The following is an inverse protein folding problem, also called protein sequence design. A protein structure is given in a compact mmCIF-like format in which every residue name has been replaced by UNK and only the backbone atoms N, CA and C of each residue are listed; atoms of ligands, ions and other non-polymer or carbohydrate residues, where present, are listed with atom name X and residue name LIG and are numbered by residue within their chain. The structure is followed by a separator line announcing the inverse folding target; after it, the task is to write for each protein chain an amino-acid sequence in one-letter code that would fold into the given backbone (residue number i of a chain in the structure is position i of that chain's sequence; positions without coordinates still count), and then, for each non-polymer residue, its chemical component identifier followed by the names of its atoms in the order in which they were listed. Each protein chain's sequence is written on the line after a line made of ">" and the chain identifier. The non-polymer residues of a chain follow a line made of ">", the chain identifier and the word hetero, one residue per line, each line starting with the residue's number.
data_IF_473536723387
#
_entry.id   IF_473536723387
#
_cell.length_a   1.000
_cell.length_b   1.000
_cell.length_c   1.000
_cell.angle_alpha   90.00
_cell.angle_beta   90.00
_cell.angle_gamma   90.00
#
_symmetry.space_group_name_H-M   'P 1'
#
loop_
_entity.id
_entity.type
_entity.pdbx_description
1 polymer ?
#
# COMPACT_ATOMS: atom_id res chain seq x y z
N UNK A 1 -14.50 -6.26 6.83
CA UNK A 1 -14.15 -7.37 6.19
C UNK A 1 -12.50 -7.04 6.34
N UNK A 2 -11.87 -8.05 6.38
CA UNK A 2 -10.43 -8.34 7.09
C UNK A 2 -9.72 -7.75 5.89
N UNK A 3 -8.73 -6.75 6.30
CA UNK A 3 -7.25 -5.81 5.32
C UNK A 3 -6.49 -6.68 5.09
N UNK A 4 -5.94 -8.54 5.22
CA UNK A 4 -5.36 -8.89 4.94
C UNK A 4 -5.18 -9.29 3.34
N UNK A 5 -6.18 -9.11 2.60
CA UNK A 5 -6.28 -10.00 1.31
C UNK A 5 -5.75 -9.24 0.40
N UNK A 6 -5.61 -7.69 0.21
CA UNK A 6 -4.91 -6.94 -0.72
C UNK A 6 -3.24 -7.84 -1.51
N UNK A 7 -3.09 -8.90 -2.45
CA UNK A 7 -2.46 -9.26 -2.56
C UNK A 7 -2.02 -9.14 -4.52
N UNK A 8 -2.81 -8.23 -4.78
CA UNK A 8 -2.47 -7.64 -6.35
C UNK A 8 -2.52 -6.21 -6.66
N UNK A 9 -1.92 -5.91 -7.44
CA UNK A 9 -1.57 -4.32 -7.69
C UNK A 9 -3.27 -3.69 -8.43
N UNK A 10 -3.87 -4.87 -8.61
CA UNK A 10 -5.20 -4.82 -9.25
C UNK A 10 -6.31 -4.17 -8.13
N UNK A 11 -6.00 -4.70 -6.99
CA UNK A 11 -7.17 -4.97 -6.16
C UNK A 11 -6.12 -3.27 -5.22
N UNK A 12 -4.95 -2.81 -5.11
CA UNK A 12 -4.43 -1.93 -4.62
C UNK A 12 -5.20 -0.74 -5.62
N UNK A 13 -5.28 -0.76 -6.84
CA UNK A 13 -6.08 0.00 -7.52
C UNK A 13 -7.84 0.07 -7.32
N UNK A 14 -8.07 -0.80 -7.39
CA UNK A 14 -9.42 -0.63 -6.53
C UNK A 14 -9.50 0.09 -5.66
N UNK A 15 -8.34 -0.31 -4.49
CA UNK A 15 -8.51 0.28 -2.97
C UNK A 15 -8.17 1.87 -3.37
N UNK A 16 -7.59 2.26 -4.38
CA UNK A 16 -7.32 3.80 -4.63
C UNK A 16 -8.52 4.25 -4.92
N UNK A 17 -9.36 3.65 -5.59
CA UNK A 17 -10.61 4.19 -5.97
C UNK A 17 -11.82 3.75 -4.98
N UNK A 18 -11.61 3.18 -4.51
CA UNK A 18 -12.50 2.75 -3.19
C UNK A 18 -12.66 4.06 -2.46
N UNK A 19 -13.65 4.73 -2.14
CA UNK A 19 -13.67 5.75 -0.58
C UNK A 19 -14.09 5.17 0.83
N UNK A 20 -13.22 3.05 0.84
CA UNK A 20 -13.13 2.60 2.30
C UNK A 20 -12.60 3.47 2.63
N UNK A 21 -12.71 4.02 4.28
CA UNK A 21 -11.95 4.79 5.16
C UNK A 21 -11.68 3.72 5.94
N UNK A 22 -10.42 2.67 5.45
CA UNK A 22 -9.58 2.53 6.31
C UNK A 22 -8.84 3.07 6.52
N UNK A 23 -9.02 2.94 8.28
CA UNK A 23 -8.30 3.84 9.45
C UNK A 23 -7.17 3.25 9.09
N UNK A 24 -6.11 3.79 8.48
CA UNK A 24 -4.65 3.80 8.22
C UNK A 24 -4.39 5.07 9.51
N UNK A 25 -4.49 5.37 10.20
CA UNK A 25 -4.08 6.23 11.67
C UNK A 25 -3.25 5.32 12.01
N UNK A 26 -1.93 5.22 12.03
CA UNK A 26 -1.10 5.03 12.77
C UNK A 26 -0.01 3.75 12.38
N UNK A 27 0.80 4.66 11.46
CA UNK A 27 1.87 4.01 11.37
C UNK A 27 3.10 4.97 12.27
N UNK A 28 3.10 4.30 13.15
CA UNK A 28 3.74 4.97 14.38
C UNK A 28 5.30 5.80 13.91
N UNK A 29 6.26 5.38 14.80
CA UNK A 29 7.71 6.13 14.57
C UNK A 29 7.99 5.62 13.11
N UNK A 30 8.97 6.17 13.03
CA UNK A 30 9.62 6.44 11.22
C UNK A 30 10.13 5.08 11.05
N UNK A 31 10.62 4.20 11.93
CA UNK A 31 11.20 2.47 11.70
C UNK A 31 9.73 1.99 11.11
N UNK A 32 8.64 1.85 12.18
CA UNK A 32 7.25 1.40 11.75
C UNK A 32 6.73 1.70 10.24
N UNK A 33 6.76 3.25 9.90
CA UNK A 33 6.93 2.92 8.46
C UNK A 33 7.60 2.68 7.83
N UNK A 34 8.68 3.15 7.64
CA UNK A 34 9.73 1.99 6.83
C UNK A 34 9.45 0.71 6.67
N UNK A 35 9.43 -0.20 7.82
CA UNK A 35 9.47 -1.82 7.98
C UNK A 35 7.92 -2.14 6.71
N UNK A 36 6.64 -1.16 7.53
CA UNK A 36 5.66 -1.88 6.60
C UNK A 36 5.63 -1.31 5.31
N UNK A 37 6.41 -0.20 4.42
CA UNK A 37 6.59 -0.30 3.34
C UNK A 37 7.27 -1.12 2.58
N UNK A 38 8.40 -1.79 3.43
CA UNK A 38 9.01 -2.72 3.20
C UNK A 38 8.21 -4.09 2.94
N UNK A 39 8.08 -3.84 4.35
CA UNK A 39 6.87 -5.18 3.89
C UNK A 39 5.92 -5.45 2.91
N UNK A 40 5.43 -4.43 2.27
CA UNK A 40 4.04 -4.02 1.47
C UNK A 40 5.21 -4.06 -0.02
N UNK A 41 6.45 -3.67 -0.46
CA UNK A 41 7.03 -3.86 -1.66
C UNK A 41 7.18 -5.61 -1.77
N UNK A 42 7.56 -6.22 -0.93
CA UNK A 42 7.89 -7.71 -0.62
C UNK A 42 6.94 -8.46 -1.26
N UNK A 43 5.70 -7.80 -0.33
CA UNK A 43 4.54 -9.27 -0.42
C UNK A 43 3.65 -8.88 -2.35
N UNK A 44 4.29 -7.76 -2.51
CA UNK A 44 3.78 -6.78 -4.03
C UNK A 44 4.74 -7.58 -5.01
N UNK A 45 5.51 -8.46 -4.19
CA UNK A 45 6.57 -8.84 -5.25
C UNK A 45 7.39 -7.33 -6.30
N UNK A 46 7.66 -6.32 -6.18
CA UNK A 46 7.56 -4.80 -6.42
C UNK A 46 8.59 -4.75 -7.43
N UNK A 47 9.56 -5.94 -7.32
CA UNK A 47 10.82 -5.81 -8.41
C UNK A 47 10.24 -6.69 -9.78
N UNK A 48 9.71 -7.21 -9.75
CA UNK A 48 8.76 -8.31 -11.10
C UNK A 48 7.74 -7.62 -11.14
N UNK A 49 7.24 -6.19 -10.74
CA UNK A 49 6.12 -5.52 -11.33
C UNK A 49 6.69 -4.64 -12.63
N UNK A 50 5.36 -4.38 -13.79
CA UNK A 50 5.80 -3.17 -14.41
C UNK A 50 5.75 -2.19 -14.63
N UNK A 51 5.52 -1.32 -14.89
CA UNK A 51 5.89 0.16 -14.83
C UNK A 51 4.50 0.80 -14.20
N UNK A 52 3.62 0.15 -14.91
CA UNK A 52 2.00 0.60 -14.50
C UNK A 52 1.93 0.43 -13.08
N UNK A 53 2.16 -1.16 -12.73
CA UNK A 53 1.72 -1.98 -11.34
C UNK A 53 2.75 -1.16 -10.22
N UNK A 54 4.15 -1.23 -10.76
CA UNK A 54 5.19 -0.46 -9.69
C UNK A 54 4.01 1.26 -9.33
N UNK A 55 3.34 2.06 -10.27
CA UNK A 55 3.04 2.86 -9.79
C UNK A 55 1.65 3.28 -9.42
N UNK A 56 0.99 2.01 -9.31
CA UNK A 56 -0.23 1.67 -8.37
C UNK A 56 0.23 1.68 -6.95
N UNK A 57 1.54 0.97 -6.77
CA UNK A 57 2.04 0.64 -5.24
C UNK A 57 2.63 1.45 -4.99
N UNK A 58 3.37 2.69 -5.35
CA UNK A 58 3.64 3.48 -5.01
C UNK A 58 2.80 4.81 -4.72
N UNK A 59 1.35 4.59 -5.69
CA UNK A 59 0.53 5.96 -5.13
C UNK A 59 -0.28 5.67 -3.76
N UNK A 60 0.05 3.85 -3.75
CA UNK A 60 -0.94 3.57 -2.42
C UNK A 60 0.50 3.82 -1.37
N UNK A 61 0.77 3.66 -1.27
CA UNK A 61 2.07 4.01 -0.36
C UNK A 61 2.32 5.13 0.15
N UNK A 62 2.07 6.43 -0.88
CA UNK A 62 2.09 7.67 -0.68
C UNK A 62 1.03 8.23 -0.15
N UNK A 63 -0.33 7.49 -0.42
CA UNK A 63 -1.56 7.68 -0.11
C UNK A 63 -1.64 7.29 1.76
N UNK A 64 -0.91 6.15 1.90
CA UNK A 64 -1.09 5.53 3.70
C UNK A 64 -0.08 6.41 4.31
N UNK A 65 1.02 6.58 3.34
CA UNK A 65 1.74 7.71 4.77
C UNK A 65 2.24 9.12 5.08
N UNK A 66 0.94 9.86 4.08
CA UNK A 66 1.07 10.82 3.85
C UNK A 66 -0.24 11.51 4.35
N UNK A 67 -0.94 10.97 4.33
CA UNK A 67 -2.62 11.21 5.63
C UNK A 67 -2.14 11.18 7.20
N UNK A 68 -1.40 12.55 7.60
CA UNK A 68 -1.71 13.07 8.56
C UNK A 68 -2.44 13.66 8.56
#
# INVERSE_FOLDING_TARGET
>A
MKTSDLKTPKELEQFLLGNQHVAFAVLGAKTERYDFIRKTLVKMRYTTLCKKEKGIVIRYLIKITTQQ
#
